data_IF_728084406871
#
_entry.id   IF_728084406871
#
_cell.length_a   1.000
_cell.length_b   1.000
_cell.length_c   1.000
_cell.angle_alpha   90.00
_cell.angle_beta   90.00
_cell.angle_gamma   90.00
#
_symmetry.space_group_name_H-M   'P 1'
#
loop_
_entity.id
_entity.type
_entity.pdbx_description
1 polymer ?
#
# COMPACT_ATOMS: atom_id res chain seq x y z
N UNK A 1 -5.25 7.06 -21.99
CA UNK A 1 -4.19 5.26 -22.51
C UNK A 1 -4.91 4.30 -22.44
N UNK A 2 -4.91 3.59 -23.45
CA UNK A 2 -5.55 2.76 -23.01
C UNK A 2 -4.64 1.36 -23.29
N UNK A 3 -4.61 0.87 -21.78
CA UNK A 3 -3.78 -0.16 -21.19
C UNK A 3 -4.20 -1.84 -21.93
N UNK A 4 -3.39 -2.37 -22.34
CA UNK A 4 -3.76 -3.51 -23.63
C UNK A 4 -4.06 -4.81 -22.07
N UNK A 5 -5.17 -5.66 -22.45
CA UNK A 5 -5.94 -6.75 -21.09
C UNK A 5 -4.24 -7.34 -20.41
N UNK A 6 -3.39 -7.66 -21.01
CA UNK A 6 -1.78 -7.81 -20.57
C UNK A 6 -1.41 -7.06 -19.70
N UNK A 7 -1.70 -5.49 -19.76
CA UNK A 7 -1.00 -4.60 -19.32
C UNK A 7 -2.06 -4.39 -17.62
N UNK A 8 -3.41 -4.63 -18.17
CA UNK A 8 -4.75 -4.98 -17.21
C UNK A 8 -4.40 -6.02 -16.20
N UNK A 9 -3.76 -6.82 -16.83
CA UNK A 9 -3.72 -8.41 -15.85
C UNK A 9 -2.29 -8.72 -15.45
N UNK A 10 -1.13 -7.41 -15.72
CA UNK A 10 -0.06 -6.85 -14.91
C UNK A 10 -0.76 -6.16 -13.67
N UNK A 11 -1.16 -4.70 -13.96
CA UNK A 11 -1.62 -3.95 -12.83
C UNK A 11 -2.35 -5.09 -11.89
N UNK A 12 -3.33 -5.98 -11.97
CA UNK A 12 -4.53 -6.68 -11.45
C UNK A 12 -3.57 -7.79 -10.87
N UNK A 13 -2.32 -8.44 -11.37
CA UNK A 13 -1.06 -8.91 -10.59
C UNK A 13 -0.78 -8.21 -9.60
N UNK A 14 -0.38 -6.71 -9.95
CA UNK A 14 0.35 -5.89 -8.87
C UNK A 14 -0.91 -5.46 -7.95
N UNK A 15 -1.91 -5.75 -7.55
CA UNK A 15 -2.78 -5.28 -7.02
C UNK A 15 -4.02 -6.29 -6.37
N UNK A 16 -4.20 -7.25 -6.83
CA UNK A 16 -5.27 -8.59 -6.80
C UNK A 16 -4.51 -9.86 -6.32
N UNK A 17 -3.47 -10.44 -5.92
CA UNK A 17 -2.69 -11.20 -5.00
C UNK A 17 -2.17 -10.69 -3.89
N UNK A 18 -2.68 -10.68 -2.72
CA UNK A 18 -2.26 -10.14 -1.40
C UNK A 18 -0.76 -9.71 -1.26
N UNK A 19 -0.46 -8.67 -0.51
CA UNK A 19 0.73 -7.89 -0.02
C UNK A 19 1.37 -6.55 -0.68
N UNK A 20 1.85 -5.94 0.09
CA UNK A 20 2.50 -4.98 -0.21
C UNK A 20 3.33 -5.02 -1.90
N UNK A 21 3.80 -4.19 -2.36
CA UNK A 21 4.12 -4.20 -3.67
C UNK A 21 5.65 -4.17 -2.96
N UNK A 22 6.10 -5.57 -3.33
CA UNK A 22 7.41 -5.35 -2.91
C UNK A 22 8.51 -5.49 -4.67
N UNK A 23 8.93 -4.78 -5.25
CA UNK A 23 9.80 -4.59 -6.49
C UNK A 23 10.56 -6.12 -5.77
N UNK A 24 10.15 -7.09 -6.63
CA UNK A 24 11.63 -8.13 -7.22
C UNK A 24 12.06 -7.13 -8.56
N UNK A 25 13.61 -7.48 -8.44
CA UNK A 25 14.31 -6.65 -9.36
C UNK A 25 14.14 -7.19 -11.19
N UNK A 26 13.50 -8.43 -11.02
CA UNK A 26 12.72 -8.83 -12.41
C UNK A 26 11.26 -7.89 -13.17
N UNK A 27 11.17 -7.11 -12.58
CA UNK A 27 10.03 -6.22 -12.87
C UNK A 27 10.16 -5.06 -13.69
N UNK A 28 11.60 -4.73 -13.43
CA UNK A 28 12.10 -3.03 -14.01
C UNK A 28 11.73 -3.11 -15.12
N UNK A 29 11.47 -4.04 -16.19
CA UNK A 29 10.71 -3.31 -17.34
C UNK A 29 9.51 -3.51 -17.43
N UNK A 30 8.97 -3.56 -16.77
CA UNK A 30 7.60 -3.23 -16.17
C UNK A 30 7.18 -2.22 -16.38
N UNK A 31 7.79 -1.84 -15.19
CA UNK A 31 7.89 -0.30 -14.50
C UNK A 31 8.56 0.87 -15.57
N UNK A 32 9.17 0.32 -16.22
CA UNK A 32 10.00 0.85 -17.32
C UNK A 32 8.73 1.42 -18.62
N UNK A 33 7.63 0.61 -18.46
CA UNK A 33 6.61 1.21 -19.90
C UNK A 33 5.54 1.72 -18.88
N UNK A 34 5.54 2.15 -17.27
CA UNK A 34 4.37 2.62 -17.00
C UNK A 34 5.00 3.76 -16.89
N UNK A 35 6.45 3.99 -17.02
CA UNK A 35 7.34 5.22 -16.64
C UNK A 35 7.19 6.32 -18.09
N UNK A 36 7.07 5.16 -19.14
CA UNK A 36 6.96 5.91 -20.54
C UNK A 36 5.71 5.82 -21.21
N UNK A 37 4.80 5.65 -20.44
CA UNK A 37 3.15 5.89 -20.22
C UNK A 37 2.68 7.23 -19.29
N UNK A 38 3.49 7.81 -18.64
CA UNK A 38 3.69 8.27 -17.79
C UNK A 38 2.38 8.21 -16.82
N UNK A 39 2.03 6.83 -16.74
CA UNK A 39 1.45 6.46 -15.65
C UNK A 39 2.07 5.98 -14.20
N UNK A 40 3.56 6.04 -14.24
CA UNK A 40 4.73 5.43 -13.00
C UNK A 40 5.11 6.84 -12.93
N UNK A 41 4.41 7.80 -11.83
CA UNK A 41 5.12 9.03 -11.77
C UNK A 41 6.81 8.56 -11.14
N UNK A 42 6.80 7.78 -10.09
CA UNK A 42 8.35 7.37 -9.88
C UNK A 42 8.12 6.71 -8.70
N UNK A 43 9.12 5.70 -8.44
CA UNK A 43 9.44 4.80 -6.92
C UNK A 43 9.96 5.23 -5.84
N UNK A 44 9.49 4.62 -5.15
CA UNK A 44 9.62 5.53 -3.63
C UNK A 44 10.54 4.54 -2.55
N UNK A 45 11.13 4.36 -2.05
CA UNK A 45 11.76 3.32 -0.78
C UNK A 45 11.02 4.00 -0.05
N UNK A 46 10.95 2.97 0.92
CA UNK A 46 10.23 2.72 1.94
C UNK A 46 10.67 2.12 2.82
N UNK A 47 11.36 2.19 4.34
CA UNK A 47 11.62 1.88 4.94
C UNK A 47 10.65 0.65 6.22
N UNK A 48 10.73 -0.58 6.21
CA UNK A 48 10.35 -1.31 6.96
C UNK A 48 10.69 -1.18 8.44
N UNK A 49 10.46 -0.52 9.36
CA UNK A 49 11.37 0.28 10.53
C UNK A 49 10.96 -1.15 11.98
N UNK A 50 10.21 -1.79 11.74
CA UNK A 50 10.03 -3.17 13.02
C UNK A 50 11.17 -4.14 12.50
N UNK A 51 11.76 -4.17 11.46
CA UNK A 51 12.99 -5.10 11.25
C UNK A 51 14.41 -3.82 11.57
N UNK A 52 14.43 -2.95 10.89
CA UNK A 52 15.54 -2.24 11.37
C UNK A 52 15.71 -1.69 12.58
N UNK A 53 14.70 -1.58 13.78
CA UNK A 53 14.25 -1.39 15.22
C UNK A 53 14.54 -2.42 16.12
N UNK A 54 14.08 -3.48 15.47
CA UNK A 54 14.03 -4.66 16.33
C UNK A 54 12.95 -4.78 17.40
N UNK A 55 12.75 -5.63 18.21
CA UNK A 55 11.14 -5.34 19.18
C UNK A 55 10.24 -5.88 18.67
N UNK A 56 9.27 -5.76 19.83
CA UNK A 56 7.92 -5.54 19.26
C UNK A 56 6.85 -4.50 18.79
N UNK A 57 6.44 -4.76 17.83
CA UNK A 57 5.95 -3.91 17.23
C UNK A 57 4.35 -4.27 16.17
N UNK A 58 3.27 -3.27 16.36
CA UNK A 58 2.03 -3.38 15.99
C UNK A 58 2.14 -2.47 14.57
N UNK A 59 0.84 -2.58 13.55
CA UNK A 59 0.76 -1.75 12.68
C UNK A 59 -0.69 -1.92 12.78
N UNK A 60 -0.92 -0.50 12.94
CA UNK A 60 -2.32 0.24 13.20
C UNK A 60 -2.88 0.57 11.55
N UNK A 61 -4.11 1.08 11.11
CA UNK A 61 -4.56 1.70 10.35
C UNK A 61 -5.50 2.56 10.84
N UNK A 62 -5.98 4.10 10.58
CA UNK A 62 -6.99 4.63 11.45
C UNK A 62 -7.83 5.31 9.82
N UNK A 63 -8.72 5.34 10.10
CA UNK A 63 -10.24 5.87 8.34
C UNK A 63 -11.03 6.79 9.31
N UNK A 64 -10.93 8.27 8.57
CA UNK A 64 -12.18 9.18 9.02
C UNK A 64 -11.86 10.46 7.85
N UNK A 65 -12.07 11.71 8.66
CA UNK A 65 -12.39 12.75 7.60
C UNK A 65 -11.13 13.66 8.58
N UNK A 66 -10.87 14.54 7.44
CA UNK A 66 -9.57 15.31 7.76
C UNK A 66 -9.85 16.67 7.07
N UNK A 67 -9.72 17.86 7.97
CA UNK A 67 -9.99 19.23 6.93
C UNK A 67 -8.79 19.19 6.05
N UNK A 68 -8.75 20.60 5.15
CA UNK A 68 -7.27 20.84 4.39
C UNK A 68 -6.21 21.28 5.73
N UNK A 69 -5.25 20.41 5.33
CA UNK A 69 -3.75 20.92 5.90
C UNK A 69 -3.50 20.24 7.30
N UNK A 70 -5.33 19.41 7.91
CA UNK A 70 -4.42 18.28 8.78
C UNK A 70 -3.31 17.09 8.66
N UNK A 71 -3.08 16.88 7.71
CA UNK A 71 -2.21 15.79 7.24
C UNK A 71 -0.59 16.01 7.72
N UNK A 72 -0.58 17.31 7.36
CA UNK A 72 0.94 17.92 8.70
C UNK A 72 0.99 17.34 9.81
N UNK A 73 -0.14 18.15 10.29
CA UNK A 73 -0.17 17.67 12.23
C UNK A 73 -0.40 15.93 12.09
N UNK A 74 -0.96 15.39 11.59
CA UNK A 74 -1.03 13.88 11.88
C UNK A 74 0.42 13.40 11.45
N UNK A 75 1.35 13.98 10.33
CA UNK A 75 2.66 13.32 10.53
C UNK A 75 4.15 13.85 11.49
N UNK A 76 2.79 14.64 12.10
CA UNK A 76 3.77 15.46 13.06
C UNK A 76 3.59 14.47 14.42
N UNK A 77 2.44 14.40 14.59
CA UNK A 77 2.03 13.66 15.74
C UNK A 77 2.03 12.50 16.24
N UNK A 78 1.68 11.55 14.78
CA UNK A 78 1.88 9.98 14.94
C UNK A 78 3.08 9.51 13.94
N UNK A 79 4.17 9.10 14.99
CA UNK A 79 5.14 8.71 14.72
C UNK A 79 4.93 7.71 13.76
N UNK A 80 5.75 6.97 12.83
CA UNK A 80 6.08 6.09 12.31
C UNK A 80 4.96 5.44 11.17
N UNK A 81 3.99 6.99 10.36
CA UNK A 81 3.41 6.47 9.21
C UNK A 81 3.85 6.11 8.73
N UNK A 82 3.81 4.95 7.85
CA UNK A 82 4.26 4.41 6.45
C UNK A 82 3.32 4.59 5.15
N UNK A 83 2.18 4.92 5.29
CA UNK A 83 1.09 5.38 4.22
C UNK A 83 0.02 6.01 4.92
N UNK A 84 0.07 7.10 3.58
CA UNK A 84 -1.26 7.92 3.65
C UNK A 84 -2.13 8.13 2.65
N UNK A 85 -3.49 7.74 2.53
CA UNK A 85 -4.10 7.32 1.63
C UNK A 85 -5.56 8.64 1.67
N UNK A 86 -5.57 9.48 0.63
CA UNK A 86 -6.41 10.11 0.50
C UNK A 86 -7.96 9.72 -0.95
N UNK A 87 -9.22 9.76 -0.29
CA UNK A 87 -10.00 9.69 -1.25
C UNK A 87 -10.65 10.93 -1.54
N UNK A 88 -10.14 11.41 -3.07
CA UNK A 88 -10.48 12.46 -3.70
C UNK A 88 -11.89 12.20 -4.44
N UNK A 89 -12.34 10.96 -4.75
CA UNK A 89 -13.37 10.79 -5.76
C UNK A 89 -14.77 10.73 -4.73
N UNK A 90 -15.11 10.87 -3.42
CA UNK A 90 -16.17 11.03 -2.45
C UNK A 90 -16.16 12.11 -2.41
N UNK A 91 -17.14 12.95 -2.16
CA UNK A 91 -17.34 14.23 -1.29
C UNK A 91 -17.03 14.08 -0.17
N UNK A 92 -16.61 14.83 0.52
CA UNK A 92 -16.04 15.08 2.04
C UNK A 92 -17.14 14.59 2.88
N UNK A 93 -18.39 14.94 2.79
CA UNK A 93 -19.53 15.17 3.20
C UNK A 93 -20.40 13.22 3.56
N UNK A 94 -20.42 12.95 2.31
CA UNK A 94 -20.34 11.42 2.03
C UNK A 94 -20.02 10.14 2.33
N UNK A 95 -18.43 10.15 2.44
CA UNK A 95 -18.09 9.35 3.25
C UNK A 95 -16.44 9.90 3.97
N UNK A 96 -15.61 8.56 4.30
CA UNK A 96 -14.24 9.12 4.74
C UNK A 96 -13.46 9.50 3.56
N UNK A 97 -12.61 10.89 3.49
CA UNK A 97 -11.77 11.28 2.57
C UNK A 97 -10.37 10.75 3.05
N UNK A 98 -10.12 10.28 4.18
CA UNK A 98 -8.61 9.88 4.92
C UNK A 98 -8.45 8.66 5.39
N UNK A 99 -7.51 7.65 5.37
CA UNK A 99 -6.83 6.86 5.75
C UNK A 99 -5.31 6.90 6.12
N UNK A 100 -4.86 6.34 7.19
CA UNK A 100 -3.33 6.17 7.00
C UNK A 100 -3.19 4.95 7.44
N UNK A 101 -1.79 4.53 7.76
CA UNK A 101 -1.19 3.52 8.51
C UNK A 101 0.25 3.68 8.84
N UNK A 102 0.07 3.50 10.19
CA UNK A 102 1.80 3.57 11.29
C UNK A 102 1.91 2.04 11.66
N UNK A 103 3.01 2.18 12.19
CA UNK A 103 3.76 1.19 12.84
C UNK A 103 3.98 2.09 14.53
N UNK A 104 3.23 1.32 15.74
CA UNK A 104 3.42 1.51 16.93
C UNK A 104 4.24 0.61 17.52
N UNK A 105 5.00 0.50 18.73
CA UNK A 105 4.98 0.01 20.13
C UNK A 105 3.86 0.07 21.15
N UNK A 106 2.90 0.62 21.42
CA UNK A 106 2.09 1.22 22.53
C UNK A 106 1.20 1.81 22.04
N UNK A 107 -0.02 0.89 22.04
CA UNK A 107 -1.29 1.56 21.38
C UNK A 107 -1.90 2.77 22.85
N UNK A 108 -1.47 3.14 23.65
CA UNK A 108 -1.73 4.21 24.16
C UNK A 108 -1.70 5.62 23.28
N UNK A 109 -0.68 5.37 22.29
CA UNK A 109 -0.35 6.43 21.40
C UNK A 109 -1.68 6.65 20.34
N UNK A 110 -2.91 6.02 20.52
CA UNK A 110 -3.89 5.90 20.15
C UNK A 110 -4.74 7.21 20.84
N UNK A 111 -4.91 7.65 21.84
CA UNK A 111 -5.43 8.55 22.47
C UNK A 111 -4.59 10.30 21.83
N UNK A 112 -3.57 10.20 21.29
CA UNK A 112 -2.73 11.15 20.26
C UNK A 112 -3.41 11.55 19.25
N UNK A 113 -4.37 10.50 18.60
CA UNK A 113 -5.08 10.50 17.25
C UNK A 113 -6.13 11.19 17.30
N UNK A 114 -7.01 10.83 18.67
CA UNK A 114 -8.14 11.11 19.17
C UNK A 114 -8.60 12.71 19.26
N UNK A 115 -7.19 13.36 19.31
CA UNK A 115 -6.81 14.21 19.92
C UNK A 115 -6.10 15.49 18.83
N UNK A 116 -6.04 14.69 17.49
CA UNK A 116 -5.79 15.83 16.33
C UNK A 116 -7.05 16.56 15.77
N UNK A 117 -6.91 18.24 16.26
CA UNK A 117 -7.63 19.03 16.04
C UNK A 117 -7.98 18.82 14.17
N UNK A 118 -9.36 18.64 13.65
CA UNK A 118 -9.43 18.71 12.68
C UNK A 118 -9.29 17.23 11.92
N UNK A 119 -8.78 15.95 12.58
CA UNK A 119 -9.07 15.02 12.25
C UNK A 119 -10.42 14.33 12.97
N UNK A 120 -11.55 14.28 12.38
CA UNK A 120 -12.43 13.13 12.91
C UNK A 120 -12.21 11.72 12.61
N UNK A 121 -11.41 10.89 13.29
CA UNK A 121 -11.21 9.64 13.58
C UNK A 121 -12.53 8.86 13.53
N UNK A 122 -12.78 8.20 12.93
CA UNK A 122 -13.82 7.09 13.05
C UNK A 122 -13.93 5.77 13.44
N UNK A 123 -12.43 5.37 12.78
CA UNK A 123 -12.17 3.93 13.56
C UNK A 123 -10.64 3.94 13.59
N UNK A 124 -10.46 3.14 14.44
CA UNK A 124 -9.03 2.60 14.42
C UNK A 124 -8.86 1.12 14.81
N UNK A 125 -7.58 0.72 13.73
CA UNK A 125 -7.73 -0.91 13.89
C UNK A 125 -6.48 -1.28 14.15
N UNK A 126 -6.51 -2.19 14.57
CA UNK A 126 -5.19 -3.11 15.11
C UNK A 126 -5.25 -4.22 13.72
N UNK A 127 -4.27 -4.12 12.72
CA UNK A 127 -4.02 -4.57 11.52
C UNK A 127 -3.14 -5.95 11.94
N UNK A 128 -1.77 -5.85 12.38
CA UNK A 128 -0.72 -7.28 12.85
C UNK A 128 -0.16 -6.82 14.25
N UNK A 129 0.66 -8.00 14.11
CA UNK A 129 1.54 -7.65 15.10
C UNK A 129 3.06 -8.37 14.60
N UNK A 130 3.78 -7.33 14.60
CA UNK A 130 5.25 -7.97 13.88
C UNK A 130 6.26 -8.12 15.49
N UNK A 131 7.14 -9.04 15.79
CA UNK A 131 7.80 -9.44 16.43
C UNK A 131 9.81 -9.80 16.23
N UNK A 132 10.40 -9.11 15.99
CA UNK A 132 11.65 -9.28 15.81
C UNK A 132 12.47 -8.89 16.59
N UNK A 133 12.83 -9.99 17.60
CA UNK A 133 13.73 -9.89 18.96
C UNK A 133 14.87 -9.35 18.85
N UNK A 134 15.98 -9.55 17.33
CA UNK A 134 16.96 -8.81 16.64
C UNK A 134 16.49 -7.63 15.80
N UNK A 135 17.37 -6.63 16.38
CA UNK A 135 17.28 -5.45 14.38
C UNK A 135 18.03 -6.16 13.67
N UNK A 136 18.10 -5.79 12.26
CA UNK A 136 18.84 -6.30 11.20
C UNK A 136 19.84 -5.38 11.38
N UNK A 137 20.84 -6.22 11.27
CA UNK A 137 22.48 -5.43 11.19
C UNK A 137 23.17 -5.12 9.64
N UNK A 138 22.97 -3.92 9.56
CA UNK A 138 23.42 -3.34 7.98
C UNK A 138 25.04 -3.34 7.73
N UNK A 139 25.56 -3.71 6.89
CA UNK A 139 26.80 -3.74 6.94
C UNK A 139 27.02 -2.26 6.49
N UNK A 140 28.38 -1.70 6.16
CA UNK A 140 28.25 -0.11 6.01
C UNK A 140 27.83 -0.21 4.38
N UNK A 141 28.39 -1.53 3.26
CA UNK A 141 28.32 -1.28 2.11
C UNK A 141 26.53 -0.95 1.79
N UNK A 142 26.21 -1.59 2.57
CA UNK A 142 24.16 -1.75 2.64
C UNK A 142 23.59 -0.45 2.73
N UNK A 143 24.22 0.20 3.87
CA UNK A 143 24.08 1.49 4.60
C UNK A 143 23.98 2.54 3.23
N UNK A 144 25.43 2.62 2.62
CA UNK A 144 25.37 3.08 1.70
C UNK A 144 24.89 2.78 0.33
N UNK A 145 24.48 1.69 -0.09
CA UNK A 145 23.31 1.16 -1.03
C UNK A 145 22.18 1.65 -0.60
N UNK A 146 21.94 1.82 0.79
CA UNK A 146 20.01 2.52 1.00
C UNK A 146 20.19 4.01 0.60
N UNK A 147 20.99 4.11 1.13
CA UNK A 147 21.42 6.36 0.99
C UNK A 147 21.23 6.44 -0.46
N UNK A 148 21.91 5.82 -1.36
CA UNK A 148 22.40 5.61 -2.94
C UNK A 148 20.62 5.75 -3.37
N UNK A 149 20.19 4.40 -2.72
CA UNK A 149 18.47 4.09 -3.73
C UNK A 149 17.79 5.35 -2.94
N UNK A 150 17.77 5.89 -1.80
CA UNK A 150 16.96 6.77 -1.20
C UNK A 150 16.96 8.52 -1.80
N UNK A 151 18.76 8.83 -2.07
CA UNK A 151 19.21 9.62 -2.84
C UNK A 151 18.77 10.02 -4.49
N UNK A 152 18.59 8.83 -5.05
CA UNK A 152 18.69 8.66 -6.20
C UNK A 152 17.25 9.60 -7.16
N UNK A 153 17.60 9.97 -8.25
CA UNK A 153 16.85 11.25 -9.01
C UNK A 153 16.38 10.56 -9.50
N UNK A 154 16.67 9.21 -10.37
CA UNK A 154 16.43 8.24 -10.65
C UNK A 154 16.28 7.16 -10.48
N UNK A 155 15.06 6.31 -9.71
CA UNK A 155 15.72 5.52 -8.84
C UNK A 155 15.80 3.49 -9.64
N UNK A 156 15.50 4.47 -11.18
CA UNK A 156 14.62 2.87 -11.99
C UNK A 156 16.15 2.64 -12.29
N UNK A 157 16.97 3.80 -13.03
CA UNK A 157 18.22 3.88 -13.39
C UNK A 157 19.52 3.04 -12.25
N UNK A 158 19.46 3.67 -11.48
CA UNK A 158 20.20 2.98 -9.95
C UNK A 158 19.99 1.90 -9.97
N UNK A 159 18.26 1.10 -10.19
CA UNK A 159 18.59 -0.15 -9.71
C UNK A 159 19.24 -0.92 -10.71
N UNK A 160 19.06 -0.59 -12.24
CA UNK A 160 19.42 -1.28 -13.04
C UNK A 160 20.62 -1.56 -13.17
N UNK A 161 21.70 -0.52 -12.67
CA UNK A 161 22.94 -0.34 -12.12
C UNK A 161 23.52 -1.66 -11.22
N UNK A 162 22.98 -1.87 -10.18
CA UNK A 162 23.04 -2.83 -8.88
C UNK A 162 22.86 -4.19 -10.11
N UNK A 163 22.15 -3.67 -10.94
CA UNK A 163 21.95 -5.54 -11.69
C UNK A 163 22.91 -5.88 -12.33
N UNK A 164 23.62 -4.73 -13.02
CA UNK A 164 24.60 -5.27 -13.68
C UNK A 164 25.88 -5.38 -12.73
N UNK A 165 26.08 -5.31 -11.77
CA UNK A 165 26.77 -6.45 -10.18
C UNK A 165 26.75 -7.09 -9.41
N UNK A 166 26.98 -8.66 -9.64
CA UNK A 166 26.30 -9.52 -8.79
C UNK A 166 26.47 -9.58 -7.40
N UNK A 167 27.42 -8.61 -7.36
CA UNK A 167 28.07 -8.67 -5.62
C UNK A 167 26.65 -7.59 -5.03
N UNK A 168 26.66 -6.21 -5.74
CA UNK A 168 25.57 -5.18 -5.50
C UNK A 168 24.31 -6.35 -5.67
N UNK A 169 24.18 -6.67 -6.51
CA UNK A 169 22.31 -7.45 -6.68
C UNK A 169 21.82 -8.10 -5.01
N UNK A 170 23.11 -8.81 -4.86
CA UNK A 170 22.98 -9.71 -3.68
C UNK A 170 22.80 -9.17 -2.70
N UNK A 171 23.24 -7.94 -2.48
CA UNK A 171 22.96 -7.09 -1.87
C UNK A 171 21.69 -6.09 -1.39
N UNK A 172 21.45 -6.00 -2.39
CA UNK A 172 20.29 -5.44 -3.14
C UNK A 172 19.07 -6.22 -2.71
N UNK A 173 19.48 -7.56 -2.90
CA UNK A 173 18.03 -8.60 -2.79
C UNK A 173 17.91 -8.94 -1.14
N UNK A 174 19.26 -8.68 -0.80
CA UNK A 174 18.95 -9.11 1.20
C UNK A 174 18.19 -7.51 1.37
N UNK A 175 18.76 -6.37 1.12
CA UNK A 175 18.19 -5.38 1.53
C UNK A 175 16.64 -5.06 1.07
N UNK A 176 16.48 -5.63 0.02
CA UNK A 176 14.73 -5.42 -0.34
C UNK A 176 14.14 -6.32 0.17
N UNK A 177 13.07 -5.67 0.81
CA UNK A 177 12.46 -6.85 1.65
C UNK A 177 11.27 -7.53 0.65
N UNK A 178 11.20 -8.89 0.82
CA UNK A 178 10.44 -9.82 -0.21
C UNK A 178 9.09 -10.59 0.24
N UNK A 179 8.57 -10.56 -0.72
CA UNK A 179 6.67 -11.05 -0.45
C UNK A 179 6.63 -12.40 0.28
N UNK A 180 7.27 -13.23 0.39
CA UNK A 180 7.68 -14.53 1.09
C UNK A 180 8.32 -15.04 2.18
N UNK A 181 9.47 -14.08 1.87
CA UNK A 181 10.28 -14.40 3.32
C UNK A 181 10.27 -13.38 4.41
N UNK A 182 9.72 -12.10 4.10
CA UNK A 182 9.73 -11.18 5.13
C UNK A 182 11.34 -10.46 5.38
N UNK A 183 12.47 -11.15 4.32
CA UNK A 183 13.74 -10.87 4.58
C UNK A 183 13.75 -9.42 3.96
N UNK A 184 14.59 -8.65 4.38
CA UNK A 184 14.89 -6.82 3.85
C UNK A 184 13.73 -6.07 5.02
N UNK A 185 14.04 -4.92 5.03
CA UNK A 185 14.30 -3.55 5.74
C UNK A 185 13.67 -2.47 4.34
N UNK A 186 13.41 -2.72 3.12
CA UNK A 186 13.86 -1.96 2.11
C UNK A 186 12.24 -1.77 1.37
N UNK A 187 11.05 -1.69 1.48
CA UNK A 187 10.47 -1.68 0.06
C UNK A 187 10.65 -1.04 -0.80
N UNK A 188 10.41 -1.34 -1.73
CA UNK A 188 9.97 -0.01 -3.17
C UNK A 188 8.81 -0.02 -3.55
N UNK A 189 7.92 1.23 -3.40
CA UNK A 189 6.57 1.29 -3.94
C UNK A 189 6.77 2.67 -4.95
N UNK A 190 6.15 2.16 -5.92
CA UNK A 190 5.48 2.49 -7.15
C UNK A 190 4.40 3.62 -6.93
N UNK A 191 4.64 4.82 -7.25
CA UNK A 191 3.37 6.08 -7.24
C UNK A 191 2.73 6.08 -8.70
N UNK A 192 1.51 5.49 -8.78
CA UNK A 192 0.95 5.73 -9.65
C UNK A 192 0.26 7.01 -9.88
N UNK A 193 0.28 7.77 -11.23
CA UNK A 193 -0.90 8.63 -11.54
C UNK A 193 -2.11 8.16 -12.29
N UNK A 194 -3.05 7.74 -10.84
CA UNK A 194 -4.13 7.29 -11.45
C UNK A 194 -5.24 7.99 -12.52
N UNK A 195 -4.53 9.53 -11.81
CA UNK A 195 -5.90 10.20 -13.18
C UNK A 195 -4.86 9.98 -14.70
N UNK A 196 -4.01 9.33 -14.98
CA UNK A 196 -3.43 9.37 -16.39
C UNK A 196 -4.43 7.87 -16.62
N UNK A 197 -5.09 7.24 -16.09
CA UNK A 197 -5.97 6.08 -16.57
C UNK A 197 -7.39 5.94 -16.76
N UNK A 198 -7.50 6.21 -17.45
CA UNK A 198 -8.83 6.05 -18.00
C UNK A 198 -9.50 5.31 -17.83
N UNK A 199 -10.98 5.20 -17.22
CA UNK A 199 -12.08 3.89 -17.17
C UNK A 199 -11.93 3.43 -16.18
N UNK A 200 -11.43 3.54 -14.87
CA UNK A 200 -10.57 3.34 -13.98
C UNK A 200 -11.08 3.03 -12.23
N UNK A 201 -11.39 2.12 -11.53
CA UNK A 201 -11.70 2.38 -10.32
C UNK A 201 -10.68 1.83 -9.50
N UNK A 202 -10.29 3.05 -8.56
CA UNK A 202 -9.28 2.38 -7.45
C UNK A 202 -10.13 2.37 -6.15
N UNK A 203 -10.41 1.02 -5.53
CA UNK A 203 -11.11 1.07 -4.31
C UNK A 203 -10.16 0.27 -2.89
N UNK A 204 -10.15 1.08 -1.79
CA UNK A 204 -9.72 0.62 -0.70
C UNK A 204 -10.51 -0.15 0.41
N UNK A 205 -10.67 -0.93 1.00
CA UNK A 205 -11.45 -1.50 1.49
C UNK A 205 -10.53 -2.42 2.88
N UNK A 206 -10.86 -1.78 4.21
CA UNK A 206 -10.80 -1.87 5.27
C UNK A 206 -12.28 -2.92 5.88
N UNK A 207 -11.58 -4.22 6.14
CA UNK A 207 -12.92 -5.30 6.96
C UNK A 207 -12.76 -5.79 8.11
N UNK A 208 -13.10 -5.48 8.95
CA UNK A 208 -13.53 -5.43 10.53
C UNK A 208 -13.79 -7.37 10.43
N UNK A 209 -12.65 -7.89 11.81
CA UNK A 209 -12.91 -9.15 11.90
C UNK A 209 -14.41 -9.63 12.93
N UNK A 210 -14.40 -10.61 13.01
CA UNK A 210 -15.79 -11.64 13.29
C UNK A 210 -16.16 -11.12 14.57
N UNK A 211 -15.57 -10.45 15.42
CA UNK A 211 -15.99 -9.61 16.69
C UNK A 211 -17.31 -8.63 16.10
N UNK A 212 -17.45 -7.94 15.31
CA UNK A 212 -18.58 -7.65 14.57
C UNK A 212 -19.17 -7.80 13.55
N UNK A 213 -20.02 -9.06 13.46
CA UNK A 213 -20.66 -9.97 12.66
C UNK A 213 -21.85 -9.31 12.09
N UNK A 214 -22.96 -8.06 12.15
CA UNK A 214 -23.44 -6.99 11.89
C UNK A 214 -22.71 -6.38 11.17
N UNK A 215 -21.73 -5.51 11.63
CA UNK A 215 -21.05 -4.72 10.87
C UNK A 215 -20.30 -5.07 9.23
N UNK A 216 -19.93 -6.59 9.64
CA UNK A 216 -18.96 -6.77 8.62
C UNK A 216 -20.18 -7.27 7.37
N UNK A 217 -21.16 -7.87 7.98
CA UNK A 217 -22.63 -8.55 7.05
C UNK A 217 -23.19 -6.97 6.16
N UNK A 218 -23.14 -5.94 6.90
CA UNK A 218 -23.20 -4.20 6.40
C UNK A 218 -22.43 -4.40 5.23
N UNK A 219 -21.00 -4.42 5.84
CA UNK A 219 -19.88 -3.98 4.92
C UNK A 219 -19.57 -4.37 3.35
N UNK A 220 -20.34 -5.90 3.31
CA UNK A 220 -19.87 -7.25 2.29
C UNK A 220 -21.30 -6.85 1.78
N UNK A 221 -22.89 -6.53 1.78
CA UNK A 221 -23.45 -6.61 1.26
C UNK A 221 -23.24 -5.06 0.47
N UNK A 222 -23.04 -4.00 1.36
CA UNK A 222 -22.34 -2.76 0.08
C UNK A 222 -21.04 -2.75 -0.56
N UNK A 223 -20.55 -4.02 -0.63
CA UNK A 223 -19.65 -4.18 -1.21
C UNK A 223 -20.11 -5.10 -2.47
N UNK A 224 -20.86 -5.81 -1.93
CA UNK A 224 -21.44 -6.21 -3.25
C UNK A 224 -22.37 -5.92 -4.25
N UNK A 225 -22.98 -4.69 -4.06
CA UNK A 225 -23.62 -3.43 -4.34
C UNK A 225 -23.23 -2.80 -4.91
N UNK A 226 -21.93 -1.97 -4.81
CA UNK A 226 -21.04 -1.90 -5.51
C UNK A 226 -20.20 -2.14 -6.69
N UNK A 227 -19.96 -4.06 -6.16
CA UNK A 227 -19.52 -4.79 -7.25
C UNK A 227 -20.24 -5.30 -8.63
N UNK A 228 -21.55 -4.90 -8.36
CA UNK A 228 -22.91 -5.07 -9.68
C UNK A 228 -22.98 -4.27 -10.23
N UNK A 229 -23.13 -2.65 -9.63
CA UNK A 229 -22.80 -1.91 -10.16
C UNK A 229 -21.51 -1.46 -11.45
N UNK A 230 -20.43 -1.68 -10.64
CA UNK A 230 -19.24 -2.41 -11.51
C UNK A 230 -19.27 -2.98 -12.81
N UNK A 231 -19.60 -4.14 -12.29
CA UNK A 231 -20.02 -4.98 -13.64
C UNK A 231 -20.80 -4.49 -14.58
N UNK A 232 -22.08 -3.55 -14.08
CA UNK A 232 -22.61 -2.88 -15.23
C UNK A 232 -22.31 -2.18 -16.03
N UNK A 233 -21.12 -1.00 -15.49
CA UNK A 233 -20.44 -0.41 -15.88
C UNK A 233 -19.50 -0.93 -16.65
N UNK A 234 -19.17 -2.00 -16.23
CA UNK A 234 -17.83 -2.66 -17.38
C UNK A 234 -18.34 -3.65 -18.39
N UNK A 235 -19.65 -3.60 -18.61
CA UNK A 235 -20.22 -4.60 -19.77
C UNK A 235 -20.90 -3.60 -20.28
N UNK A 236 -21.24 -2.32 -20.01
CA UNK A 236 -21.51 -1.01 -20.76
C UNK A 236 -20.14 -0.34 -21.49
N UNK A 237 -19.01 -0.88 -21.32
CA UNK A 237 -17.91 -0.56 -21.30
C UNK A 237 -16.95 0.69 -21.26
N UNK A 238 -17.58 1.39 -19.73
CA UNK A 238 -17.51 2.83 -19.40
C UNK A 238 -16.57 2.52 -18.29
N UNK A 239 -16.12 1.39 -17.87
CA UNK A 239 -14.93 0.91 -17.05
C UNK A 239 -14.10 -0.12 -17.56
N UNK A 240 -12.99 -0.24 -17.81
CA UNK A 240 -11.78 -1.33 -18.26
C UNK A 240 -11.38 -1.97 -17.02
N UNK A 241 -11.51 -1.30 -15.57
CA UNK A 241 -10.77 -2.35 -14.94
C UNK A 241 -11.18 -1.88 -13.01
N UNK A 242 -11.39 -2.54 -12.24
CA UNK A 242 -11.18 -2.21 -10.82
C UNK A 242 -10.29 -3.09 -10.20
N UNK A 243 -9.35 -2.04 -9.22
CA UNK A 243 -8.14 -2.11 -8.57
C UNK A 243 -8.92 -2.06 -7.13
N UNK A 244 -8.74 -3.61 -6.52
CA UNK A 244 -9.14 -3.90 -4.76
C UNK A 244 -8.18 -3.54 -4.16
N UNK A 245 -8.10 -2.63 -3.01
CA UNK A 245 -7.05 -2.95 -2.13
C UNK A 245 -7.61 -3.30 -0.82
N UNK A 246 -7.04 -4.60 -0.64
CA UNK A 246 -7.46 -5.40 0.37
C UNK A 246 -6.22 -5.40 1.83
N UNK A 247 -7.03 -4.31 2.83
CA UNK A 247 -5.35 -4.71 3.48
C UNK A 247 -6.32 -5.45 4.65
N UNK A 248 -6.00 -7.12 4.82
CA UNK A 248 -6.68 -7.60 5.74
C UNK A 248 -5.86 -8.45 6.44
N UNK A 249 -5.88 -8.89 7.81
CA UNK A 249 -5.38 -10.05 8.72
C UNK A 249 -6.29 -11.00 8.23
N UNK A 250 -6.17 -12.33 7.39
CA UNK A 250 -6.83 -13.70 7.41
C UNK A 250 -7.97 -13.91 6.86
N UNK A 251 -8.30 -13.69 5.75
CA UNK A 251 -9.14 -13.72 4.84
C UNK A 251 -9.23 -14.45 4.10
N UNK A 252 -8.34 -15.55 3.63
CA UNK A 252 -8.38 -16.08 2.16
C UNK A 252 -8.66 -16.99 1.43
N UNK A 253 -9.84 -17.27 2.00
CA UNK A 253 -11.04 -18.11 1.50
C UNK A 253 -12.06 -17.12 0.18
N UNK A 254 -12.40 -15.21 1.19
CA UNK A 254 -13.45 -14.87 0.50
C UNK A 254 -12.90 -14.15 -1.17
N UNK A 255 -11.51 -13.44 -0.94
CA UNK A 255 -10.52 -13.07 -2.15
C UNK A 255 -10.62 -14.34 -3.28
N UNK A 256 -10.62 -15.48 -3.22
CA UNK A 256 -11.47 -16.59 -4.42
C UNK A 256 -12.51 -16.80 -4.65
N UNK A 257 -13.48 -16.19 -3.82
CA UNK A 257 -15.13 -15.86 -4.14
C UNK A 257 -15.39 -15.12 -4.98
N UNK A 258 -14.87 -13.36 -4.53
CA UNK A 258 -14.85 -12.88 -5.51
C UNK A 258 -14.26 -12.87 -7.18
N UNK A 259 -13.07 -13.11 -6.80
CA UNK A 259 -12.24 -13.84 -8.27
C UNK A 259 -12.98 -14.96 -9.17
N UNK A 260 -13.90 -15.67 -8.41
CA UNK A 260 -14.70 -16.96 -9.24
C UNK A 260 -15.99 -16.28 -9.55
N UNK A 261 -16.70 -15.03 -9.70
CA UNK A 261 -17.56 -14.29 -10.09
C UNK A 261 -17.29 -13.13 -10.53
N UNK A 262 -15.70 -13.11 -11.23
CA UNK A 262 -15.19 -12.41 -12.41
C UNK A 262 -14.48 -13.67 -13.40
#
# INVERSE_FOLDING_TARGET
MVLTLEEIEILKKLEGEEKEFYLKVDNLSFLQRLKEGEVLKRVVPVPFLPLLLGGDWEIGGAVGRIRDGVDGLIRERIPYIYEMIYNWTIPSSVGHNFAFFFFTRNWEERKTMEEIDGFECFNLYHLANYSFPLRISLSREEREMIEEIVNAEDLLLTLRDFLSDKRRLAKLERILRGRDDNIGCLSLRPVIDWSRLENFLHCHFLLSTPSGLVQRERDLENLSALFREYEKLRKEGEILGVVLYKESLAVNDWAKKILSLL
#
